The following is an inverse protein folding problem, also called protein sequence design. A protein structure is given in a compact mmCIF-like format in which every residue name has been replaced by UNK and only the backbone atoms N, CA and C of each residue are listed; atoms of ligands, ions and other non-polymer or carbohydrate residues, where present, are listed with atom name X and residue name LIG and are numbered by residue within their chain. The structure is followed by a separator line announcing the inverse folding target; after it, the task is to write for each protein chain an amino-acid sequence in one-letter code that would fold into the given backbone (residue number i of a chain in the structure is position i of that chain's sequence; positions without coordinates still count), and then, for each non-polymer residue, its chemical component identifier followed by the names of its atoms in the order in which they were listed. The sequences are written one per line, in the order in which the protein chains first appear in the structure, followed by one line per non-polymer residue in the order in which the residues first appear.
data_IF_231180977955
#
_entry.id   IF_231180977955
#
_cell.length_a   1.000
_cell.length_b   1.000
_cell.length_c   1.000
_cell.angle_alpha   90.00
_cell.angle_beta   90.00
_cell.angle_gamma   90.00
#
_symmetry.space_group_name_H-M   'P 1'
#
loop_
_entity.id
_entity.type
_entity.pdbx_description
1 polymer ?
#
# COMPACT_ATOMS: atom_id res chain seq x y z
N UNK A 1 20.19 11.86 4.87
CA UNK A 1 21.77 11.56 4.17
C UNK A 1 22.80 12.06 4.97
N UNK A 2 23.16 12.67 5.79
CA UNK A 2 24.22 13.17 6.59
C UNK A 2 24.30 12.10 7.02
N UNK A 3 23.40 11.61 8.39
CA UNK A 3 23.69 10.34 9.04
C UNK A 3 24.00 9.13 8.29
N UNK A 4 23.96 9.24 7.33
CA UNK A 4 24.22 7.78 6.45
C UNK A 4 26.14 8.13 5.92
N UNK A 5 26.22 9.10 5.97
CA UNK A 5 28.39 9.53 5.81
C UNK A 5 28.01 10.08 4.48
N UNK A 6 26.95 10.85 3.59
CA UNK A 6 26.75 11.55 2.53
C UNK A 6 27.40 12.94 2.85
N UNK A 7 28.49 13.55 1.80
CA UNK A 7 28.75 14.75 1.87
C UNK A 7 28.53 15.67 0.89
N UNK A 8 28.54 17.07 1.27
CA UNK A 8 27.88 17.96 -0.16
C UNK A 8 28.35 19.23 -0.23
N UNK A 9 30.03 19.11 -0.97
CA UNK A 9 30.29 20.36 -1.40
C UNK A 9 29.90 21.64 -1.46
N UNK A 10 28.89 21.47 -2.71
CA UNK A 10 28.17 22.26 -3.34
C UNK A 10 26.48 22.37 -3.25
N UNK A 11 26.03 23.01 -3.08
CA UNK A 11 24.19 23.57 -3.65
C UNK A 11 24.21 23.22 -4.71
N UNK A 12 22.84 22.64 -4.78
CA UNK A 12 21.79 22.21 -6.33
C UNK A 12 21.07 22.67 -5.97
N UNK A 13 20.90 23.51 -8.30
CA UNK A 13 19.55 24.01 -8.58
C UNK A 13 18.77 22.70 -9.14
N UNK A 14 17.48 22.56 -8.76
CA UNK A 14 16.67 21.40 -9.64
C UNK A 14 15.37 21.67 -10.15
N UNK A 15 15.11 20.90 -11.04
CA UNK A 15 13.32 21.57 -11.08
C UNK A 15 12.67 19.95 -11.31
N UNK A 16 11.59 20.02 -10.36
CA UNK A 16 10.68 18.62 -10.09
C UNK A 16 9.64 18.67 -10.65
N UNK A 17 9.17 17.58 -11.77
CA UNK A 17 8.16 17.69 -12.27
C UNK A 17 7.17 16.55 -12.09
N UNK A 18 5.61 15.83 -12.04
CA UNK A 18 5.32 14.43 -11.39
C UNK A 18 3.85 14.70 -12.34
N UNK A 19 3.52 13.29 -12.68
CA UNK A 19 1.93 13.08 -13.48
C UNK A 19 1.34 12.35 -12.66
N UNK A 20 1.53 12.10 -11.14
CA UNK A 20 0.86 11.53 -10.22
C UNK A 20 -0.20 12.15 -9.59
N UNK A 21 -1.59 11.59 -9.90
CA UNK A 21 -2.55 12.61 -9.08
C UNK A 21 -2.12 12.60 -7.57
N UNK A 22 -2.62 14.53 -7.17
CA UNK A 22 -1.80 14.79 -5.50
C UNK A 22 -3.10 14.54 -5.25
N UNK A 23 -2.95 14.28 -4.17
CA UNK A 23 -3.96 13.57 -2.47
C UNK A 23 -4.60 12.62 -3.24
N UNK A 24 -4.72 11.89 -4.21
CA UNK A 24 -5.39 10.53 -4.63
C UNK A 24 -5.06 9.44 -3.80
N UNK A 25 -4.12 9.60 -2.96
CA UNK A 25 -3.61 7.71 -2.32
C UNK A 25 -2.99 7.30 -2.81
N UNK A 26 -2.00 7.11 -4.39
CA UNK A 26 -1.54 6.91 -5.01
C UNK A 26 0.23 7.30 -4.47
N UNK A 27 0.17 7.46 -3.41
CA UNK A 27 1.67 7.51 -2.91
C UNK A 27 2.79 8.59 -3.40
N UNK A 28 2.09 10.05 -3.98
CA UNK A 28 2.74 11.05 -4.33
C UNK A 28 3.99 11.44 -3.87
N UNK A 29 3.69 11.33 -2.42
CA UNK A 29 4.80 11.64 -1.41
C UNK A 29 5.74 11.41 -1.82
N UNK A 30 5.60 10.14 -1.00
CA UNK A 30 6.78 9.30 -0.76
C UNK A 30 7.60 8.73 -2.62
N UNK A 31 6.55 9.03 -3.52
CA UNK A 31 7.44 9.10 -4.75
C UNK A 31 8.36 10.23 -5.02
N UNK A 32 7.82 11.45 -4.97
CA UNK A 32 8.95 12.40 -4.55
C UNK A 32 10.29 12.51 -3.72
N UNK A 33 9.58 11.79 -2.27
CA UNK A 33 10.71 11.23 -1.53
C UNK A 33 12.00 10.31 -1.65
N UNK A 34 10.99 9.07 -2.80
CA UNK A 34 12.22 8.08 -3.06
C UNK A 34 13.15 8.46 -4.39
N UNK A 35 12.63 9.76 -5.14
CA UNK A 35 13.69 10.14 -6.34
C UNK A 35 14.35 11.00 -5.60
N UNK A 36 13.77 11.84 -4.77
CA UNK A 36 14.61 12.62 -4.07
C UNK A 36 16.27 12.06 -3.55
N UNK A 37 15.83 10.93 -2.49
CA UNK A 37 16.80 10.33 -2.06
C UNK A 37 18.07 9.61 -2.95
N UNK A 38 17.28 8.92 -4.41
CA UNK A 38 18.20 8.49 -5.06
C UNK A 38 18.93 9.67 -5.85
N UNK A 39 18.41 10.62 -5.99
CA UNK A 39 18.94 11.74 -6.81
C UNK A 39 20.08 12.66 -5.85
N UNK A 40 19.61 12.80 -4.52
CA UNK A 40 20.54 13.39 -3.87
C UNK A 40 21.65 12.54 -3.24
N UNK A 41 21.46 11.07 -3.48
CA UNK A 41 22.92 10.52 -3.43
C UNK A 41 23.88 10.25 -4.49
N UNK A 42 22.91 10.22 -5.34
CA UNK A 42 24.11 10.25 -6.53
C UNK A 42 25.22 11.57 -6.98
N UNK A 43 24.43 12.82 -6.15
CA UNK A 43 25.11 14.09 -6.24
C UNK A 43 25.77 14.47 -5.40
N UNK A 44 25.67 13.53 -3.85
CA UNK A 44 26.79 13.50 -2.73
C UNK A 44 28.42 13.58 -3.53
N UNK A 45 29.36 14.11 -2.74
CA UNK A 45 30.63 14.05 -3.43
C UNK A 45 31.40 13.04 -3.67
N UNK A 46 31.07 11.69 -2.79
CA UNK A 46 31.04 10.58 -2.79
C UNK A 46 30.02 9.44 -4.64
N UNK A 47 29.45 10.25 -4.77
CA UNK A 47 28.39 10.10 -6.04
C UNK A 47 28.01 8.64 -5.83
N UNK A 48 27.62 8.51 -4.49
CA UNK A 48 26.68 7.13 -4.57
C UNK A 48 25.72 6.61 -5.17
N UNK A 49 25.61 5.25 -5.63
CA UNK A 49 25.42 4.58 -6.15
C UNK A 49 24.18 3.71 -5.02
N UNK A 50 22.77 4.07 -4.74
CA UNK A 50 22.17 2.91 -3.56
C UNK A 50 21.24 2.06 -3.90
N UNK A 51 21.28 1.18 -3.32
CA UNK A 51 20.46 -0.03 -3.82
C UNK A 51 19.01 0.10 -3.56
N UNK A 52 18.05 -0.23 -4.50
CA UNK A 52 16.48 0.30 -4.05
C UNK A 52 15.70 0.08 -2.99
N UNK A 53 16.43 -1.32 -2.24
CA UNK A 53 16.30 -1.29 -0.22
C UNK A 53 16.29 -0.20 0.32
N UNK A 54 18.01 0.46 0.32
CA UNK A 54 18.09 1.36 0.91
C UNK A 54 17.85 2.39 0.84
N UNK A 55 17.55 2.96 -0.16
CA UNK A 55 16.76 4.29 -0.85
C UNK A 55 15.34 4.24 -0.51
N UNK A 56 15.03 2.83 -0.27
CA UNK A 56 13.26 3.20 0.42
C UNK A 56 13.54 3.11 2.30
N UNK A 57 14.26 2.59 2.47
CA UNK A 57 14.87 2.89 3.67
C UNK A 57 14.71 3.93 4.26
N UNK A 58 15.83 4.76 3.32
CA UNK A 58 16.30 6.35 3.23
C UNK A 58 14.94 7.39 3.65
N UNK A 59 14.19 7.02 2.39
CA UNK A 59 12.83 7.83 2.41
C UNK A 59 11.76 7.06 3.27
N UNK A 60 11.66 6.29 3.83
CA UNK A 60 10.96 5.92 5.40
C UNK A 60 11.45 6.90 6.20
N UNK A 61 12.73 6.85 6.58
CA UNK A 61 12.95 7.65 7.55
C UNK A 61 13.10 9.03 7.54
N UNK A 62 13.06 9.82 6.13
CA UNK A 62 13.17 10.82 6.03
C UNK A 62 11.49 11.69 6.21
N UNK A 63 10.65 10.74 5.66
CA UNK A 63 9.19 10.83 5.71
C UNK A 63 8.20 10.43 6.93
N UNK A 64 8.67 9.14 7.46
CA UNK A 64 7.69 8.93 9.13
C UNK A 64 8.53 8.68 10.04
N UNK A 65 9.74 8.70 9.80
CA UNK A 65 10.52 8.69 11.45
C UNK A 65 10.80 10.53 11.92
N UNK A 66 11.40 11.24 10.99
CA UNK A 66 11.45 12.84 10.97
C UNK A 66 10.70 13.46 11.17
N UNK A 67 9.39 12.96 10.69
CA UNK A 67 8.22 14.23 10.78
C UNK A 67 6.88 13.39 11.80
N UNK A 68 7.51 12.27 11.91
CA UNK A 68 6.56 11.56 13.29
C UNK A 68 4.90 11.23 12.47
N UNK A 69 4.93 10.73 11.38
CA UNK A 69 3.94 10.78 10.51
C UNK A 69 3.47 8.72 10.78
N UNK A 70 1.76 9.10 10.67
CA UNK A 70 1.42 7.77 11.38
C UNK A 70 1.45 6.62 10.19
N UNK A 71 1.77 6.79 9.15
CA UNK A 71 2.41 5.91 8.06
C UNK A 71 3.66 4.51 8.37
N UNK A 72 3.11 3.38 7.43
CA UNK A 72 3.89 3.00 7.44
C UNK A 72 5.42 2.97 6.38
N UNK A 73 5.91 1.36 5.94
CA UNK A 73 6.75 1.87 5.06
C UNK A 73 6.78 0.95 3.69
N UNK A 74 5.16 0.45 3.52
CA UNK A 74 4.80 0.00 1.97
C UNK A 74 5.19 0.95 1.00
N UNK A 75 4.47 2.61 0.82
CA UNK A 75 4.87 3.47 0.04
C UNK A 75 6.44 3.43 -0.75
N UNK A 76 7.07 3.42 0.43
CA UNK A 76 8.54 4.07 -0.01
C UNK A 76 9.19 2.75 -0.72
N UNK A 77 9.16 1.53 -0.18
CA UNK A 77 9.44 0.32 -0.66
C UNK A 77 8.66 0.19 -1.92
N UNK A 78 7.46 0.29 -2.04
CA UNK A 78 6.82 -0.12 -3.45
C UNK A 78 7.07 0.33 -4.49
N UNK A 79 7.73 2.05 -4.26
CA UNK A 79 7.83 3.06 -4.82
C UNK A 79 9.26 2.79 -5.39
N UNK A 80 10.20 2.31 -4.62
CA UNK A 80 11.49 2.08 -5.28
C UNK A 80 12.10 1.34 -5.66
N UNK A 81 11.56 -0.19 -5.03
CA UNK A 81 11.59 -1.11 -6.02
C UNK A 81 11.02 -1.42 -7.29
N UNK A 82 9.62 -1.30 -6.86
CA UNK A 82 8.77 -1.40 -8.49
C UNK A 82 8.11 -2.79 -8.76
N UNK A 83 7.87 -3.03 -9.84
CA UNK A 83 7.10 -4.80 -9.97
C UNK A 83 6.23 -4.67 -8.66
N UNK A 84 5.88 -6.25 -8.22
CA UNK A 84 4.76 -6.43 -7.74
C UNK A 84 5.94 -7.10 -6.51
N UNK A 85 5.33 -6.50 -5.29
CA UNK A 85 6.66 -7.01 -4.37
C UNK A 85 5.67 -7.50 -3.00
N UNK A 86 6.37 -8.73 -2.23
CA UNK A 86 5.71 -8.77 -1.08
C UNK A 86 6.53 -8.21 0.27
N UNK A 87 5.99 -7.57 1.19
CA UNK A 87 6.87 -6.78 1.78
C UNK A 87 6.57 -7.26 3.60
N UNK A 88 7.24 -7.85 4.10
CA UNK A 88 7.24 -8.11 5.38
C UNK A 88 8.13 -7.40 6.29
N UNK A 89 7.46 -6.43 7.23
CA UNK A 89 8.28 -5.32 8.29
C UNK A 89 8.49 -6.32 9.99
N UNK A 90 7.97 -7.64 9.87
CA UNK A 90 8.46 -7.99 11.22
C UNK A 90 8.86 -9.38 11.53
N UNK A 91 9.72 -9.85 11.35
CA UNK A 91 10.81 -8.76 12.84
C UNK A 91 11.39 -8.11 12.66
N UNK A 92 12.10 -8.03 10.91
CA UNK A 92 12.98 -7.40 10.28
C UNK A 92 12.41 -7.33 9.14
N UNK A 93 12.85 -6.01 8.39
CA UNK A 93 11.92 -6.20 6.89
C UNK A 93 12.62 -7.22 5.89
N UNK A 94 11.75 -7.91 5.40
CA UNK A 94 11.81 -8.81 4.11
C UNK A 94 11.22 -7.85 3.26
N UNK A 95 11.82 -8.31 1.80
CA UNK A 95 11.25 -8.03 0.82
C UNK A 95 11.96 -8.63 -0.44
N UNK A 96 10.50 -9.22 -1.12
CA UNK A 96 10.63 -10.39 -2.07
C UNK A 96 9.90 -9.87 -3.27
N UNK A 97 10.67 -9.65 -4.40
CA UNK A 97 9.93 -9.43 -5.47
C UNK A 97 9.41 -10.04 -6.43
N UNK A 98 8.09 -10.56 -7.06
CA UNK A 98 7.69 -11.26 -7.89
C UNK A 98 7.58 -11.38 -8.92
N UNK A 99 8.03 -12.50 -9.44
CA UNK A 99 8.53 -12.47 -10.81
C UNK A 99 6.75 -13.18 -11.54
N UNK A 100 5.39 -12.28 -11.50
CA UNK A 100 4.45 -12.11 -12.02
C UNK A 100 4.00 -11.25 -12.60
N UNK A 101 2.69 -11.75 -13.52
CA UNK A 101 2.78 -10.70 -14.98
C UNK A 101 0.77 -10.69 -14.83
N UNK A 102 0.35 -9.32 -13.94
CA UNK A 102 -0.84 -9.13 -13.30
C UNK A 102 -1.85 -8.85 -14.38
N UNK A 103 -0.78 -8.20 -15.90
CA UNK A 103 -1.65 -7.61 -16.39
C UNK A 103 -2.09 -5.99 -16.18
N UNK A 104 -3.36 -5.59 -16.57
CA UNK A 104 -3.58 -4.24 -16.30
C UNK A 104 -4.51 -4.38 -15.20
N UNK A 105 -4.72 -2.86 -14.35
CA UNK A 105 -5.15 -2.83 -13.58
C UNK A 105 -5.98 -1.11 -13.61
N UNK A 106 -7.08 -0.84 -13.34
CA UNK A 106 -7.85 -0.02 -13.11
C UNK A 106 -7.89 0.90 -12.30
N UNK A 107 -6.94 2.38 -12.00
CA UNK A 107 -7.41 3.39 -10.76
C UNK A 107 -8.44 3.66 -11.01
N UNK A 108 -9.25 3.95 -10.16
CA UNK A 108 -10.61 5.53 -9.97
C UNK A 108 -9.95 6.06 -8.77
N UNK A 109 -10.03 7.38 -9.09
CA UNK A 109 -10.17 8.27 -8.31
C UNK A 109 -11.52 8.86 -8.07
N UNK A 110 -12.06 8.78 -6.81
CA UNK A 110 -13.27 9.31 -6.05
C UNK A 110 -13.43 10.98 -5.94
N UNK A 111 -12.22 11.69 -6.02
CA UNK A 111 -12.16 13.01 -5.68
C UNK A 111 -12.74 13.26 -4.95
N UNK A 112 -12.69 12.60 -3.49
CA UNK A 112 -12.88 12.93 -2.57
C UNK A 112 -11.84 13.14 -1.47
N UNK A 113 -11.57 13.90 -1.10
CA UNK A 113 -10.66 14.18 0.06
C UNK A 113 -10.83 12.96 1.32
N UNK A 114 -9.47 12.79 1.49
CA UNK A 114 -9.12 12.07 2.42
C UNK A 114 -8.63 12.48 3.73
N UNK A 115 -8.63 12.31 4.99
CA UNK A 115 -7.78 12.49 6.52
C UNK A 115 -7.47 11.67 6.46
N UNK A 116 -5.87 11.10 5.57
CA UNK A 116 -5.11 10.02 5.90
C UNK A 116 -4.45 10.20 6.80
N UNK A 117 -4.26 11.15 7.92
CA UNK A 117 -3.31 11.09 9.08
C UNK A 117 -4.45 10.82 10.22
N UNK A 118 -5.52 10.97 10.16
CA UNK A 118 -6.57 10.50 10.96
C UNK A 118 -6.69 9.13 11.18
N UNK A 119 -7.40 8.64 9.71
CA UNK A 119 -7.87 6.99 9.87
C UNK A 119 -6.57 6.62 9.98
N UNK A 120 -5.42 6.15 9.77
CA UNK A 120 -4.27 5.59 9.79
C UNK A 120 -3.65 5.75 11.17
N UNK A 121 -3.97 6.93 11.89
CA UNK A 121 -3.77 6.68 13.40
C UNK A 121 -4.99 6.21 14.23
N UNK A 122 -5.97 5.92 13.87
CA UNK A 122 -7.44 5.49 14.50
C UNK A 122 -6.81 4.18 14.16
N UNK A 123 -6.98 3.35 13.02
CA UNK A 123 -6.90 2.26 12.97
C UNK A 123 -5.84 1.60 13.48
N UNK A 124 -4.90 1.89 13.38
CA UNK A 124 -3.46 1.88 14.13
C UNK A 124 -3.87 1.46 15.57
N UNK A 125 -4.34 2.79 16.03
CA UNK A 125 -4.26 2.59 17.79
C UNK A 125 -5.35 1.85 18.45
N UNK A 126 -6.72 1.98 17.67
CA UNK A 126 -7.53 0.69 17.57
C UNK A 126 -6.44 -0.63 18.39
N UNK A 127 -6.05 -0.94 16.85
CA UNK A 127 -5.50 -2.49 17.37
C UNK A 127 -4.43 -2.49 18.33
N UNK A 128 -3.55 -1.83 18.11
CA UNK A 128 -2.28 -1.93 19.09
C UNK A 128 -2.72 -1.50 20.68
N UNK A 129 -3.73 -1.23 20.98
CA UNK A 129 -4.99 -1.27 22.25
C UNK A 129 -4.99 -2.61 22.55
N UNK A 130 -5.67 -3.31 21.65
CA UNK A 130 -6.31 -4.73 21.86
C UNK A 130 -4.91 -5.84 21.83
N UNK A 131 -3.72 -5.16 21.28
CA UNK A 131 -2.27 -6.03 21.56
C UNK A 131 -2.16 -5.94 22.66
N UNK A 132 -1.61 -4.52 23.07
CA UNK A 132 -1.29 -4.38 24.39
C UNK A 132 -2.23 -4.90 26.11
N UNK A 133 -3.63 -4.70 25.63
CA UNK A 133 -4.23 -5.84 26.39
C UNK A 133 -4.04 -7.09 26.62
N UNK A 134 -4.17 -8.09 25.32
CA UNK A 134 -3.88 -9.13 25.40
C UNK A 134 -2.56 -9.55 25.84
N UNK A 135 -1.52 -8.59 25.60
CA UNK A 135 -0.01 -9.21 25.82
C UNK A 135 -0.16 -9.01 27.41
N UNK A 136 -1.44 -8.04 28.11
CA UNK A 136 -0.86 -8.19 30.01
C UNK A 136 -1.47 -9.16 30.45
N UNK A 137 -2.52 -9.70 29.73
CA UNK A 137 -3.19 -10.90 29.63
C UNK A 137 -2.46 -12.61 29.48
N UNK A 138 -1.94 -12.37 28.63
CA UNK A 138 -1.06 -13.50 27.72
C UNK A 138 -0.32 -13.04 27.02
N UNK A 139 1.25 -12.77 27.95
CA UNK A 139 2.30 -12.54 27.59
C UNK A 139 3.22 -13.55 26.13
N UNK A 140 2.65 -14.42 25.63
CA UNK A 140 2.69 -15.06 24.35
C UNK A 140 2.36 -14.88 23.33
N UNK A 141 0.69 -14.15 23.52
CA UNK A 141 0.34 -13.10 22.47
C UNK A 141 1.05 -12.78 20.84
N UNK A 142 1.33 -13.29 19.56
CA UNK A 142 1.24 -12.50 18.47
C UNK A 142 0.02 -12.44 17.58
N UNK A 143 -0.06 -11.35 17.07
CA UNK A 143 -0.61 -11.23 15.93
C UNK A 143 0.28 -11.77 14.67
N UNK A 144 0.85 -12.09 14.73
CA UNK A 144 1.89 -12.46 13.64
C UNK A 144 1.68 -14.35 13.71
N UNK A 145 1.46 -14.88 14.33
CA UNK A 145 0.90 -16.35 14.85
C UNK A 145 0.03 -17.21 15.21
N UNK A 146 -0.80 -16.28 15.83
CA UNK A 146 -2.41 -16.27 15.80
C UNK A 146 -3.00 -16.69 14.84
N UNK A 147 -3.69 -18.14 14.74
CA UNK A 147 -4.56 -18.07 14.00
C UNK A 147 -5.95 -17.70 13.83
N UNK A 148 -6.81 -17.71 12.56
CA UNK A 148 -8.16 -17.11 12.81
C UNK A 148 -9.15 -17.90 14.07
N UNK A 149 -9.29 -19.18 13.98
CA UNK A 149 -9.83 -20.18 14.92
C UNK A 149 -9.44 -19.94 16.24
N UNK A 150 -8.48 -19.25 16.98
CA UNK A 150 -8.11 -19.23 17.99
C UNK A 150 -8.07 -17.83 18.17
N UNK A 151 -8.79 -16.63 17.74
CA UNK A 151 -9.39 -15.39 18.53
C UNK A 151 -10.42 -15.48 19.51
N UNK A 152 -11.52 -16.65 18.86
CA UNK A 152 -12.52 -16.98 19.78
C UNK A 152 -12.05 -17.30 21.23
N UNK A 153 -11.13 -17.40 21.53
CA UNK A 153 -10.47 -18.35 22.93
C UNK A 153 -10.10 -16.97 23.85
N UNK A 154 -10.22 -15.60 23.17
CA UNK A 154 -10.36 -14.36 23.65
C UNK A 154 -11.43 -13.73 24.22
N UNK A 155 -12.62 -14.02 23.52
CA UNK A 155 -13.91 -13.30 24.07
C UNK A 155 -14.22 -12.53 25.23
N UNK A 156 -13.51 -13.78 26.21
CA UNK A 156 -13.78 -13.61 27.64
C UNK A 156 -12.87 -12.51 28.38
N UNK A 157 -11.84 -11.53 27.44
CA UNK A 157 -10.65 -10.66 27.96
C UNK A 157 -11.22 -9.54 26.96
N UNK A 158 -12.14 -9.32 25.43
CA UNK A 158 -11.97 -8.08 24.67
C UNK A 158 -13.67 -7.66 24.87
N UNK A 159 -14.32 -6.61 24.49
CA UNK A 159 -15.25 -6.60 23.82
C UNK A 159 -15.50 -6.77 22.67
N UNK A 160 -17.17 -7.46 21.97
CA UNK A 160 -17.38 -7.83 20.64
C UNK A 160 -16.50 -6.88 19.40
N UNK A 161 -16.51 -5.98 19.79
CA UNK A 161 -15.79 -5.08 18.57
C UNK A 161 -14.45 -4.88 18.64
N UNK A 162 -13.27 -5.36 19.95
CA UNK A 162 -12.64 -5.75 19.64
C UNK A 162 -11.75 -7.03 19.27
N UNK A 163 -12.64 -7.86 19.42
CA UNK A 163 -12.85 -9.33 18.81
C UNK A 163 -13.11 -8.80 17.28
N UNK A 164 -14.12 -8.21 16.96
CA UNK A 164 -14.40 -7.64 15.36
C UNK A 164 -13.06 -7.40 14.19
N UNK A 165 -12.22 -6.52 15.43
CA UNK A 165 -11.31 -6.08 15.12
C UNK A 165 -10.37 -6.67 14.67
N UNK A 166 -9.80 -7.85 15.59
CA UNK A 166 -8.49 -8.70 15.44
C UNK A 166 -8.85 -9.66 14.60
N UNK A 167 -10.29 -9.99 14.13
CA UNK A 167 -10.78 -10.70 13.40
C UNK A 167 -9.97 -9.90 12.13
N UNK A 168 -10.65 -8.39 11.51
CA UNK A 168 -10.21 -8.39 10.63
C UNK A 168 -8.56 -8.11 10.52
N UNK A 169 -8.27 -7.43 11.26
CA UNK A 169 -6.94 -7.70 11.16
C UNK A 169 -5.93 -8.82 11.37
N UNK A 170 -6.40 -10.27 11.76
CA UNK A 170 -5.65 -11.84 11.09
C UNK A 170 -6.36 -11.88 9.69
N UNK A 171 -7.64 -11.50 9.48
CA UNK A 171 -7.53 -11.97 7.90
C UNK A 171 -6.89 -11.19 7.10
N UNK A 172 -6.94 -10.18 7.21
CA UNK A 172 -6.02 -8.80 6.60
C UNK A 172 -4.66 -9.18 5.79
N UNK A 173 -4.06 -9.92 6.94
CA UNK A 173 -2.82 -10.59 7.49
C UNK A 173 -2.61 -11.63 6.51
N UNK A 174 -4.12 -12.86 6.48
CA UNK A 174 -3.89 -14.31 5.74
C UNK A 174 -4.10 -13.99 4.38
N UNK A 175 -4.78 -13.00 4.36
CA UNK A 175 -5.15 -12.57 2.66
C UNK A 175 -4.03 -12.56 2.25
N UNK A 176 -3.03 -11.84 2.58
CA UNK A 176 -1.69 -10.98 2.05
C UNK A 176 -0.77 -12.37 1.71
N UNK A 177 -1.06 -13.94 2.78
CA UNK A 177 -0.49 -14.67 2.62
C UNK A 177 -0.87 -15.33 1.65
N UNK A 178 -2.09 -15.81 1.36
CA UNK A 178 -2.54 -16.57 0.31
C UNK A 178 -2.08 -15.95 -1.24
N UNK A 179 -2.77 -14.70 -0.95
CA UNK A 179 -2.32 -13.94 -2.13
C UNK A 179 -0.92 -13.93 -2.84
N UNK A 180 0.32 -13.96 -1.54
CA UNK A 180 1.29 -14.85 -1.94
C UNK A 180 1.39 -16.08 -2.43
N UNK A 181 1.24 -16.88 -2.16
CA UNK A 181 0.80 -18.21 -3.10
C UNK A 181 0.48 -18.17 -3.94
N UNK A 182 -0.62 -17.67 -4.29
CA UNK A 182 -1.35 -17.48 -5.79
C UNK A 182 -0.31 -16.18 -6.44
N UNK A 183 -0.23 -15.53 -6.30
CA UNK A 183 1.00 -15.28 -7.14
C UNK A 183 2.13 -15.05 -7.81
N UNK A 184 2.76 -16.29 -6.43
CA UNK A 184 4.25 -17.17 -7.09
C UNK A 184 4.11 -18.45 -8.09
N UNK A 185 2.70 -18.54 -8.37
CA UNK A 185 2.03 -19.98 -8.83
C UNK A 185 3.17 -19.06 -10.51
N UNK A 186 3.47 -20.60 -11.44
CA UNK A 186 3.77 -19.91 -12.72
C UNK A 186 2.85 -19.24 -13.83
N UNK A 187 1.73 -19.72 -13.59
CA UNK A 187 0.06 -18.73 -14.13
C UNK A 187 -0.53 -18.47 -12.93
N UNK A 188 -1.06 -16.73 -12.58
CA UNK A 188 -1.23 -16.18 -11.66
C UNK A 188 -2.93 -16.89 -12.27
N UNK A 189 -3.37 -17.32 -10.72
CA UNK A 189 -5.32 -17.47 -10.86
C UNK A 189 -5.55 -16.12 -10.37
N UNK A 190 -6.14 -15.40 -12.02
CA UNK A 190 -6.58 -14.14 -11.64
C UNK A 190 -8.14 -14.00 -10.90
N UNK A 191 -8.81 -15.46 -11.16
CA UNK A 191 -10.16 -15.78 -9.91
C UNK A 191 -9.65 -15.23 -8.70
N UNK A 192 -8.95 -16.24 -8.15
CA UNK A 192 -8.38 -16.47 -6.59
C UNK A 192 -7.47 -15.62 -6.36
N UNK A 193 -6.80 -14.25 -7.37
CA UNK A 193 -6.54 -12.97 -6.95
C UNK A 193 -7.69 -12.01 -6.97
N UNK A 194 -8.30 -12.46 -7.57
CA UNK A 194 -9.85 -10.54 -7.48
C UNK A 194 -10.41 -11.55 -6.15
N UNK A 195 -10.69 -12.62 -5.66
CA UNK A 195 -11.93 -13.10 -5.38
C UNK A 195 -10.94 -12.49 -3.82
N UNK A 196 -9.72 -12.05 -3.37
CA UNK A 196 -8.99 -12.38 -2.46
C UNK A 196 -8.73 -10.86 -2.36
N UNK A 197 -8.96 -10.06 -3.05
CA UNK A 197 -8.79 -8.54 -3.30
C UNK A 197 -10.56 -8.17 -2.69
N UNK A 198 -11.59 -8.87 -3.33
CA UNK A 198 -12.89 -8.65 -2.76
C UNK A 198 -12.55 -8.83 -1.13
N UNK A 199 -12.49 -10.01 -0.76
CA UNK A 199 -12.36 -10.26 0.65
C UNK A 199 -11.99 -9.13 1.26
N UNK A 200 -10.52 -8.72 1.06
CA UNK A 200 -9.98 -7.93 1.74
C UNK A 200 -10.45 -6.32 1.61
N UNK A 201 -11.42 -5.93 0.52
CA UNK A 201 -12.08 -5.14 0.67
C UNK A 201 -13.51 -4.97 1.86
N UNK A 202 -13.82 -6.10 1.86
CA UNK A 202 -14.99 -6.44 2.78
C UNK A 202 -14.59 -6.16 4.57
N UNK A 203 -13.37 -6.68 4.78
CA UNK A 203 -12.51 -6.03 5.86
C UNK A 203 -12.32 -4.47 5.85
N UNK A 204 -11.71 -4.04 4.64
CA UNK A 204 -11.54 -2.43 5.23
C UNK A 204 -13.49 -1.60 4.91
N UNK A 205 -14.18 -2.06 4.52
CA UNK A 205 -15.19 -1.38 4.37
C UNK A 205 -16.38 -1.38 5.83
N UNK A 206 -16.59 -3.06 6.21
CA UNK A 206 -17.29 -3.43 6.88
C UNK A 206 -16.82 -3.26 8.97
N UNK A 207 -15.54 -3.89 8.76
CA UNK A 207 -14.64 -4.24 9.81
C UNK A 207 -13.84 -2.81 10.39
N UNK A 208 -13.13 -2.41 9.33
CA UNK A 208 -12.11 -1.02 9.55
C UNK A 208 -13.08 0.47 9.73
N UNK A 209 -13.97 0.04 8.54
CA UNK A 209 -14.69 1.50 8.29
C UNK A 209 -14.10 2.28 8.00
N UNK A 210 -13.68 2.53 6.75
CA UNK A 210 -12.59 2.93 5.79
C UNK A 210 -13.15 2.92 4.36
N UNK A 211 -14.54 2.77 4.06
CA UNK A 211 -14.88 3.20 2.53
C UNK A 211 -15.62 4.24 2.40
N UNK A 212 -16.27 4.49 1.37
CA UNK A 212 -16.89 5.60 1.35
C UNK A 212 -18.32 5.28 0.25
N UNK A 213 -19.28 5.62 0.48
CA UNK A 213 -20.26 5.17 -0.06
C UNK A 213 -20.27 5.31 -2.16
N UNK A 214 -19.37 6.44 -1.80
CA UNK A 214 -18.95 6.77 -3.69
C UNK A 214 -17.99 5.10 -3.82
N UNK A 215 -17.14 5.35 -3.25
CA UNK A 215 -16.15 4.93 -3.67
C UNK A 215 -16.65 2.96 -3.48
N UNK A 216 -17.75 2.55 -2.35
CA UNK A 216 -18.32 1.29 -2.76
C UNK A 216 -19.15 1.35 -4.20
N UNK A 217 -19.80 2.70 -4.50
CA UNK A 217 -20.30 2.44 -5.85
C UNK A 217 -19.15 2.41 -7.08
N UNK A 218 -18.41 2.64 -7.01
CA UNK A 218 -17.01 2.90 -8.04
C UNK A 218 -17.14 1.62 -8.19
N UNK A 219 -16.53 0.62 -6.76
CA UNK A 219 -16.55 -0.83 -6.68
C UNK A 219 -17.33 -1.94 -7.64
N UNK A 220 -18.27 -1.66 -7.09
CA UNK A 220 -19.78 -2.66 -7.68
C UNK A 220 -19.91 -2.18 -9.01
N UNK A 221 -19.22 -1.09 -9.71
CA UNK A 221 -19.72 -0.91 -10.72
C UNK A 221 -18.46 -1.32 -11.68
N UNK A 222 -17.33 -1.58 -11.22
CA UNK A 222 -15.93 -2.01 -11.99
C UNK A 222 -15.74 -3.28 -11.74
N UNK A 223 -16.62 -4.41 -10.43
CA UNK A 223 -17.26 -5.69 -10.80
C UNK A 223 -18.27 -6.08 -11.92
N UNK A 224 -19.11 -5.45 -12.14
CA UNK A 224 -20.42 -5.78 -13.08
C UNK A 224 -20.08 -5.75 -14.19
N UNK A 225 -19.03 -4.73 -14.59
CA UNK A 225 -17.97 -4.42 -15.38
C UNK A 225 -17.13 -5.73 -16.10
N UNK A 226 -16.95 -6.42 -15.30
CA UNK A 226 -16.10 -7.65 -15.40
C UNK A 226 -15.06 -7.40 -14.29
N UNK A 227 -14.52 -6.53 -13.81
CA UNK A 227 -13.05 -6.65 -12.74
C UNK A 227 -13.55 -8.02 -11.82
N UNK A 228 -12.10 -8.84 -11.37
CA UNK A 228 -11.70 -10.05 -10.95
C UNK A 228 -12.36 -9.56 -9.90
N UNK A 229 -11.73 -8.57 -9.26
CA UNK A 229 -11.90 -8.34 -7.84
C UNK A 229 -11.68 -6.49 -7.62
N UNK A 230 -11.91 -5.46 -6.84
CA UNK A 230 -11.94 -4.26 -6.55
C UNK A 230 -11.87 -4.07 -4.74
N UNK A 231 -10.88 -2.93 -4.86
CA UNK A 231 -10.70 -2.52 -3.39
C UNK A 231 -9.99 -1.38 -3.45
N UNK A 232 -10.77 -0.53 -2.11
CA UNK A 232 -9.63 0.47 -1.92
C UNK A 232 -7.92 0.78 -1.80
N UNK A 233 -7.48 2.22 -2.52
CA UNK A 233 -6.22 2.40 -2.21
C UNK A 233 -5.34 3.29 -1.62
N UNK A 234 -4.47 2.71 -0.58
CA UNK A 234 -3.93 3.66 0.65
C UNK A 234 -5.08 3.22 1.61
N UNK A 235 -4.68 4.73 2.09
CA UNK A 235 -5.74 4.94 3.61
C UNK A 235 -6.97 4.66 3.91
N UNK A 236 -7.84 4.30 2.73
CA UNK A 236 -9.07 4.69 3.04
C UNK A 236 -9.97 6.28 2.99
N UNK A 237 -11.18 6.30 3.29
CA UNK A 237 -12.24 7.39 3.72
C UNK A 237 -12.02 8.72 2.70
N UNK A 238 -11.72 7.90 1.19
CA UNK A 238 -11.82 8.60 0.29
C UNK A 238 -10.63 8.27 -0.78
N UNK A 239 -10.65 9.48 -1.65
CA UNK A 239 -9.12 8.76 -2.46
C UNK A 239 -9.69 7.58 -3.28
N UNK A 240 -8.27 7.05 -3.93
CA UNK A 240 -8.36 6.20 -4.62
C UNK A 240 -8.85 4.74 -4.39
N UNK A 241 -9.90 3.71 -5.27
CA UNK A 241 -9.44 2.76 -5.36
C UNK A 241 -9.04 1.89 -6.84
N UNK A 242 -8.62 0.35 -6.65
CA UNK A 242 -8.17 -0.44 -7.58
C UNK A 242 -9.03 -1.26 -8.20
N UNK A 243 -9.31 -1.78 -9.22
CA UNK A 243 -10.24 -2.85 -10.01
C UNK A 243 -8.84 -3.85 -10.98
N UNK A 244 -8.86 -5.09 -10.60
CA UNK A 244 -8.18 -5.92 -11.43
C UNK A 244 -8.53 -6.41 -12.78
N UNK A 245 -8.66 -5.62 -13.58
CA UNK A 245 -8.85 -6.05 -14.89
C UNK A 245 -8.13 -6.77 -16.01
N UNK A 246 -7.29 -7.25 -16.13
CA UNK A 246 -6.30 -8.04 -16.95
C UNK A 246 -6.67 -8.14 -18.67
N UNK A 247 -8.16 -8.60 -18.66
CA UNK A 247 -8.69 -8.64 -19.98
C UNK A 247 -9.66 -7.41 -20.70
N UNK A 248 -10.04 -6.44 -19.78
CA UNK A 248 -11.35 -5.64 -19.81
C UNK A 248 -10.87 -4.50 -19.27
N UNK A 249 -9.70 -3.88 -19.10
CA UNK A 249 -10.10 -2.71 -18.47
C UNK A 249 -10.63 -1.17 -19.03
N UNK A 250 -10.62 -1.22 -20.25
CA UNK A 250 -11.30 -0.36 -21.33
C UNK A 250 -12.65 -0.24 -20.40
N UNK A 251 -13.81 -1.54 -20.39
CA UNK A 251 -15.27 -1.18 -19.91
C UNK A 251 -15.00 -1.39 -18.41
N UNK A 252 -14.09 -1.42 -17.41
CA UNK A 252 -14.12 -0.93 -16.39
C UNK A 252 -13.70 0.20 -16.02
N UNK A 253 -12.79 1.01 -16.79
CA UNK A 253 -12.70 2.37 -16.38
C UNK A 253 -13.83 3.00 -16.70
N UNK A 254 -14.49 2.68 -17.80
CA UNK A 254 -15.80 3.51 -18.20
C UNK A 254 -16.58 3.54 -17.68
N UNK A 255 -17.31 2.17 -16.86
CA UNK A 255 -17.87 2.28 -15.63
C UNK A 255 -17.53 3.16 -14.62
N UNK A 256 -15.99 3.04 -14.07
CA UNK A 256 -15.75 3.77 -12.88
C UNK A 256 -16.35 5.23 -12.86
N UNK A 257 -15.69 5.65 -14.77
CA UNK A 257 -16.06 6.89 -14.93
C UNK A 257 -17.45 7.24 -15.08
N UNK A 258 -18.75 6.53 -15.23
CA UNK A 258 -20.61 6.82 -14.65
C UNK A 258 -20.21 6.78 -13.33
N UNK A 259 -19.58 6.48 -12.23
CA UNK A 259 -19.98 6.66 -11.15
C UNK A 259 -19.55 7.97 -10.69
N UNK A 260 -19.00 8.83 -11.76
CA UNK A 260 -18.59 10.22 -11.25
C UNK A 260 -16.85 10.05 -10.82
N UNK A 261 -16.34 9.05 -10.72
CA UNK A 261 -14.83 9.13 -10.91
C UNK A 261 -13.66 9.39 -11.80
N UNK A 262 -12.52 9.97 -11.49
CA UNK A 262 -11.75 9.82 -12.39
C UNK A 262 -11.06 8.79 -13.01
N UNK A 263 -10.72 7.92 -14.09
CA UNK A 263 -10.26 6.49 -14.30
C UNK A 263 -9.15 6.25 -15.12
N UNK A 264 -8.14 5.83 -15.01
CA UNK A 264 -6.67 5.30 -15.23
C UNK A 264 -6.36 4.02 -15.60
N UNK A 265 -6.17 3.35 -16.56
CA UNK A 265 -5.44 2.22 -17.08
C UNK A 265 -4.21 2.22 -16.62
N UNK A 266 -3.89 1.25 -15.70
CA UNK A 266 -2.33 1.00 -14.89
C UNK A 266 -1.52 -0.42 -15.40
N UNK A 267 -0.63 -0.30 -16.03
CA UNK A 267 0.42 -1.77 -15.83
C UNK A 267 1.36 -1.63 -14.46
N UNK A 268 2.02 -3.00 -13.71
CA UNK A 268 3.12 -2.56 -12.86
C UNK A 268 4.11 -2.16 -13.63
N UNK A 269 5.12 -1.02 -13.33
CA UNK A 269 6.24 -0.24 -14.09
C UNK A 269 7.63 -1.02 -13.15
N UNK A 270 8.65 -0.52 -13.57
CA UNK A 270 9.70 -0.63 -12.64
C UNK A 270 9.78 0.62 -11.79
N UNK A 271 10.62 0.68 -10.50
CA UNK A 271 10.54 1.22 -9.38
C UNK A 271 11.58 2.59 -9.91
N UNK A 272 12.29 3.26 -8.73
CA UNK A 272 12.91 4.49 -9.03
C UNK A 272 14.14 4.20 -9.61
N UNK A 273 14.61 5.32 -10.69
CA UNK A 273 15.80 4.51 -11.83
C UNK A 273 16.21 6.10 -12.26
N UNK A 274 17.06 5.93 -12.76
CA UNK A 274 17.91 7.29 -13.01
C UNK A 274 18.25 6.99 -14.25
N UNK A 275 18.22 8.23 -15.75
CA UNK A 275 18.47 8.43 -16.89
C UNK A 275 19.01 9.71 -16.98
N UNK A 276 20.49 9.32 -17.91
CA UNK A 276 20.98 10.68 -17.99
C UNK A 276 20.31 11.10 -19.26
N UNK A 277 19.57 12.13 -19.65
CA UNK A 277 19.02 12.94 -20.82
C UNK A 277 19.82 13.58 -21.37
N UNK A 278 20.47 13.37 -22.46
CA UNK A 278 21.79 14.26 -22.98
C UNK A 278 20.59 16.23 -23.36
N UNK A 279 21.07 16.42 -22.74
CA UNK A 279 20.64 18.31 -22.56
C UNK A 279 20.37 18.47 -24.55
N UNK A 280 19.02 18.62 -25.25
CA UNK A 280 18.82 19.36 -26.27
C UNK A 280 19.68 20.43 -26.66
#
# INVERSE_FOLDING_TARGET
MRRHGLVFSKGLECVVKGEIPINAGTSSSSALIVTWVNFVARMSDQGAILSPETIAEYAYEAEVLEFSEPGGMMDQYSTSIGGIIFLNSYPKIEVKKLNTKLGNLVLGNSGEPKDTKFILTRVKNQIQRVVAELRKAYPQFSLQTISESGIDNYSGSLTAEQIELLHGTVRNRDITYEALKALTLTAPDHGLIGNLMNEHQDVLRDILKISTPKIDRMISAALDAGAYGAKINGSGGGGCMFAYAPKNPQKVKEAIEKEGGEAYILTVDEGTRSRLVEAD
#
